data_IF_270771715684
#
_entry.id   IF_270771715684
#
_cell.length_a   1.000
_cell.length_b   1.000
_cell.length_c   1.000
_cell.angle_alpha   90.00
_cell.angle_beta   90.00
_cell.angle_gamma   90.00
#
_symmetry.space_group_name_H-M   'P 1'
#
loop_
_entity.id
_entity.type
_entity.pdbx_description
1 polymer ?
#
# COMPACT_ATOMS: atom_id res chain seq x y z
N UNK A 1 -20.12 8.99 2.45
CA UNK A 1 -20.08 8.02 1.50
C UNK A 1 -18.17 8.26 1.92
N UNK A 2 -17.66 6.67 2.18
CA UNK A 2 -16.40 6.43 2.40
C UNK A 2 -15.87 6.07 1.43
N UNK A 3 -14.58 6.62 0.91
CA UNK A 3 -13.79 6.18 -0.12
C UNK A 3 -12.48 5.15 -0.08
N UNK A 4 -12.14 4.49 -0.68
CA UNK A 4 -11.05 3.26 -0.16
C UNK A 4 -10.26 3.28 -1.71
N UNK A 5 -8.70 3.72 -0.74
CA UNK A 5 -7.85 3.40 -1.89
C UNK A 5 -7.56 1.51 -1.85
N UNK A 6 -7.85 0.55 -2.93
CA UNK A 6 -7.31 -0.30 -2.95
C UNK A 6 -6.33 -0.78 -4.33
N UNK A 7 -5.27 -1.09 -3.58
CA UNK A 7 -3.48 -1.59 -4.17
C UNK A 7 -3.20 -2.52 -4.28
N UNK A 8 -3.78 -3.10 -5.61
CA UNK A 8 -3.68 -4.95 -6.00
C UNK A 8 -2.13 -5.30 -6.49
N UNK A 9 -1.54 -5.60 -5.67
CA UNK A 9 -0.16 -5.98 -6.43
C UNK A 9 0.44 -7.41 -7.24
N UNK A 10 -0.70 -8.77 -6.41
CA UNK A 10 -0.49 -9.92 -7.24
C UNK A 10 -0.74 -9.87 -9.16
N UNK A 11 0.26 -10.69 -9.65
CA UNK A 11 0.28 -11.25 -11.43
C UNK A 11 -0.35 -12.21 -11.30
N UNK A 12 -0.79 -12.98 -10.43
CA UNK A 12 -1.43 -13.93 -10.02
C UNK A 12 -3.09 -14.27 -10.26
N UNK A 13 -3.66 -13.52 -10.58
CA UNK A 13 -4.86 -13.30 -10.81
C UNK A 13 -5.68 -14.15 -9.79
N UNK A 14 -6.89 -14.86 -10.23
CA UNK A 14 -7.76 -15.44 -9.11
C UNK A 14 -7.04 -16.55 -8.29
N UNK A 15 -5.54 -17.05 -9.17
CA UNK A 15 -5.44 -17.68 -7.89
C UNK A 15 -4.00 -17.06 -6.71
N UNK A 16 -4.45 -15.58 -6.72
CA UNK A 16 -3.95 -14.42 -6.03
C UNK A 16 -4.32 -15.34 -4.11
N UNK A 17 -3.96 -15.48 -3.36
CA UNK A 17 -4.28 -15.32 -2.05
C UNK A 17 -4.00 -14.36 -1.84
N UNK A 18 -3.59 -13.26 -1.76
CA UNK A 18 -3.45 -11.74 -1.36
C UNK A 18 -4.41 -11.19 -2.27
N UNK A 19 -5.40 -11.51 -3.42
CA UNK A 19 -6.66 -11.18 -4.15
C UNK A 19 -7.83 -11.18 -3.40
N UNK A 20 -7.32 -13.02 -2.84
CA UNK A 20 -8.84 -13.74 -2.55
C UNK A 20 -8.76 -12.77 -0.84
N UNK A 21 -7.83 -12.49 -0.04
CA UNK A 21 -7.82 -12.06 1.23
C UNK A 21 -8.52 -10.97 0.72
N UNK A 22 -8.28 -10.43 0.00
CA UNK A 22 -8.63 -8.44 -0.16
C UNK A 22 -10.42 -8.73 -0.45
N UNK A 23 -10.67 -9.60 -0.97
CA UNK A 23 -12.31 -10.00 -1.76
C UNK A 23 -12.80 -10.24 -0.20
N UNK A 24 -12.21 -10.96 -0.06
CA UNK A 24 -12.65 -11.71 1.51
C UNK A 24 -12.66 -10.33 2.73
N UNK A 25 -11.93 -8.83 3.09
CA UNK A 25 -11.98 -8.00 3.44
C UNK A 25 -13.02 -7.28 3.44
N UNK A 26 -13.17 -6.80 1.54
CA UNK A 26 -14.41 -5.70 1.10
C UNK A 26 -15.87 -6.50 1.06
N UNK A 27 -15.88 -7.82 1.27
CA UNK A 27 -17.18 -8.62 1.41
C UNK A 27 -17.53 -8.64 2.94
N UNK A 28 -16.74 -8.19 4.01
CA UNK A 28 -16.63 -8.18 5.71
C UNK A 28 -17.06 -6.44 5.44
N UNK A 29 -16.76 -5.39 4.56
CA UNK A 29 -16.83 -3.87 4.72
C UNK A 29 -18.35 -4.08 4.53
N UNK A 30 -19.54 -3.39 5.39
CA UNK A 30 -21.03 -3.52 5.29
C UNK A 30 -21.62 -2.87 3.77
N UNK A 31 -22.59 -2.82 3.63
CA UNK A 31 -23.00 -2.51 2.56
C UNK A 31 -23.37 -0.43 2.74
N UNK A 32 -22.79 -0.23 3.30
CA UNK A 32 -22.52 1.35 3.44
C UNK A 32 -22.17 1.88 1.52
N UNK A 33 -22.32 3.14 1.34
CA UNK A 33 -21.91 3.53 0.04
C UNK A 33 -20.29 3.92 0.01
N UNK A 34 -19.46 2.61 0.10
CA UNK A 34 -18.25 2.63 -0.49
C UNK A 34 -17.74 2.99 -2.39
N UNK A 35 -17.08 3.74 -1.91
CA UNK A 35 -16.45 4.37 -3.45
C UNK A 35 -14.62 3.45 -3.35
N UNK A 36 -14.68 2.57 -4.07
CA UNK A 36 -13.19 1.88 -4.64
C UNK A 36 -12.51 2.84 -5.34
N UNK A 37 -11.39 3.21 -5.12
CA UNK A 37 -10.62 3.96 -6.24
C UNK A 37 -9.90 2.60 -6.20
N UNK A 38 -9.83 1.90 -7.34
CA UNK A 38 -8.86 0.49 -7.56
C UNK A 38 -7.62 0.83 -8.28
N UNK A 39 -6.33 0.28 -7.80
CA UNK A 39 -5.54 0.01 -8.84
C UNK A 39 -4.33 -1.25 -8.68
N UNK A 40 -5.04 -1.64 -9.80
CA UNK A 40 -3.79 -3.40 -9.96
C UNK A 40 -2.77 -3.05 -10.65
N UNK A 41 -1.91 -2.62 -9.67
CA UNK A 41 -0.33 -2.36 -10.14
C UNK A 41 0.43 -3.70 -10.59
N UNK A 42 -0.42 -5.02 -11.23
CA UNK A 42 0.23 -5.88 -11.80
C UNK A 42 -0.08 -6.38 -13.31
N UNK A 43 -1.59 -5.28 -13.64
CA UNK A 43 -2.41 -5.04 -14.92
C UNK A 43 -2.19 -4.10 -15.19
N UNK A 44 -1.52 -3.10 -14.69
CA UNK A 44 -1.57 -1.53 -14.81
C UNK A 44 -0.21 -1.30 -14.09
N UNK A 45 0.81 -1.59 -14.79
CA UNK A 45 2.10 -1.15 -13.62
C UNK A 45 2.55 -0.13 -13.59
N UNK A 46 2.82 1.03 -12.77
CA UNK A 46 3.55 2.48 -13.09
C UNK A 46 4.60 2.35 -14.10
N UNK A 47 5.40 3.03 -14.05
CA UNK A 47 6.66 3.73 -15.05
C UNK A 47 7.33 3.96 -13.52
N UNK A 48 8.42 3.50 -13.89
CA UNK A 48 9.37 3.51 -12.65
C UNK A 48 9.59 5.28 -12.81
N UNK A 49 10.13 5.65 -11.16
CA UNK A 49 10.54 7.46 -11.66
C UNK A 49 11.48 7.82 -12.88
N UNK A 50 11.64 8.62 -14.02
CA UNK A 50 12.82 8.59 -14.22
C UNK A 50 14.06 9.85 -14.07
N UNK A 51 14.16 10.16 -15.11
CA UNK A 51 15.51 11.66 -14.56
C UNK A 51 14.75 12.50 -14.72
N UNK A 52 13.97 13.20 -15.34
CA UNK A 52 12.63 14.22 -15.06
C UNK A 52 12.17 14.01 -13.80
N UNK A 53 11.11 13.14 -13.54
CA UNK A 53 10.89 13.04 -12.56
C UNK A 53 11.64 13.40 -11.25
N UNK A 54 12.86 13.11 -10.99
CA UNK A 54 13.84 12.85 -10.01
C UNK A 54 14.11 14.49 -10.00
N UNK A 55 14.42 14.60 -11.01
CA UNK A 55 15.15 16.22 -11.20
C UNK A 55 13.87 17.21 -10.54
N UNK A 56 12.80 16.87 -11.32
CA UNK A 56 11.30 18.13 -10.55
C UNK A 56 10.98 17.80 -9.04
N UNK A 57 10.91 16.34 -8.64
CA UNK A 57 10.58 16.27 -7.65
C UNK A 57 11.83 16.97 -6.27
N UNK A 58 13.06 17.12 -6.57
CA UNK A 58 14.23 17.96 -5.90
C UNK A 58 13.83 19.23 -5.94
N UNK A 59 13.62 19.51 -7.13
CA UNK A 59 13.64 21.49 -7.59
C UNK A 59 12.05 22.04 -6.14
N UNK A 60 12.26 23.09 -5.71
CA UNK A 60 11.41 23.97 -4.94
C UNK A 60 9.77 23.83 -5.85
N UNK A 61 9.22 24.06 -5.15
CA UNK A 61 7.75 24.25 -6.01
C UNK A 61 7.83 25.58 -7.04
N UNK A 62 8.19 26.10 -6.25
CA UNK A 62 8.24 27.79 -6.58
C UNK A 62 8.84 28.27 -7.78
N UNK A 63 9.94 26.77 -8.00
CA UNK A 63 10.69 27.07 -9.68
C UNK A 63 10.01 25.75 -10.44
N UNK A 64 9.32 25.46 -10.43
CA UNK A 64 8.49 23.89 -11.34
C UNK A 64 7.76 25.00 -12.79
N UNK A 65 8.52 24.72 -13.65
CA UNK A 65 7.39 25.14 -15.19
C UNK A 65 6.63 24.00 -15.29
N UNK A 66 6.20 24.32 -16.30
CA UNK A 66 5.54 23.39 -17.48
C UNK A 66 5.71 21.72 -17.73
N UNK A 67 7.19 21.56 -17.87
CA UNK A 67 7.83 20.17 -18.19
C UNK A 67 7.90 19.54 -16.32
N UNK A 68 8.16 20.54 -15.58
CA UNK A 68 8.42 19.85 -14.35
C UNK A 68 6.68 19.20 -14.22
N UNK A 69 6.15 20.21 -13.70
CA UNK A 69 4.66 19.71 -13.75
C UNK A 69 4.08 18.51 -14.28
N UNK A 70 4.26 18.41 -16.01
CA UNK A 70 4.17 17.28 -16.72
C UNK A 70 4.79 16.20 -16.14
N UNK A 71 6.12 16.26 -15.63
CA UNK A 71 6.76 15.14 -15.10
C UNK A 71 6.40 14.23 -13.83
N UNK A 72 5.67 15.57 -13.44
CA UNK A 72 5.40 15.17 -12.08
C UNK A 72 3.78 14.39 -11.86
N UNK A 73 3.07 14.52 -12.52
CA UNK A 73 1.31 14.67 -13.12
C UNK A 73 0.70 13.29 -12.69
N UNK A 74 1.51 12.41 -12.90
CA UNK A 74 1.33 11.11 -12.57
C UNK A 74 1.58 10.69 -10.78
N UNK A 75 2.76 11.43 -10.64
CA UNK A 75 2.94 11.28 -9.23
C UNK A 75 2.01 12.38 -7.82
N UNK A 76 1.22 13.00 -8.64
CA UNK A 76 0.36 14.04 -8.55
C UNK A 76 -0.71 13.46 -8.21
N UNK A 77 -1.35 12.68 -9.31
CA UNK A 77 -2.64 11.87 -9.08
C UNK A 77 -2.60 10.92 -8.00
N UNK A 78 -1.68 9.97 -8.36
CA UNK A 78 -1.27 9.07 -7.03
C UNK A 78 -1.36 9.49 -5.51
N UNK A 79 -0.48 10.87 -5.05
CA UNK A 79 -0.76 11.16 -4.12
C UNK A 79 -2.33 12.22 -3.51
N UNK A 80 -2.88 12.77 -4.96
CA UNK A 80 -4.31 12.96 -4.78
C UNK A 80 -5.43 11.72 -4.02
N UNK A 81 -5.26 10.67 -4.99
CA UNK A 81 -5.90 9.68 -4.56
C UNK A 81 -5.76 8.71 -2.80
N UNK A 82 -4.91 8.76 -2.81
CA UNK A 82 -4.15 8.77 -1.53
C UNK A 82 -4.67 9.59 -0.13
N UNK A 83 -5.11 10.78 -0.27
CA UNK A 83 -5.07 12.28 0.58
C UNK A 83 -6.86 12.28 0.37
N UNK A 84 -7.07 11.78 -1.04
CA UNK A 84 -8.47 11.33 -0.97
C UNK A 84 -9.24 10.33 -0.40
N UNK A 85 -8.39 9.13 0.08
CA UNK A 85 -9.19 8.12 1.03
C UNK A 85 -9.20 7.98 1.56
N UNK A 86 -10.43 7.41 2.67
CA UNK A 86 -10.65 7.89 3.83
C UNK A 86 -9.75 6.25 5.11
N UNK A 87 -9.20 5.26 4.19
CA UNK A 87 -8.65 4.10 3.81
C UNK A 87 -7.75 3.72 2.93
N UNK A 88 -6.73 2.22 3.35
CA UNK A 88 -6.20 2.06 2.28
C UNK A 88 -6.20 0.90 2.59
N UNK A 89 -6.17 -0.20 1.57
CA UNK A 89 -6.08 -1.52 1.43
C UNK A 89 -4.73 -1.76 0.46
N UNK A 90 -3.79 -2.64 0.84
CA UNK A 90 -2.59 -3.16 0.17
C UNK A 90 -2.72 -4.39 -0.06
N UNK A 91 -3.26 -5.39 -0.92
CA UNK A 91 -3.11 -6.93 -1.34
C UNK A 91 -1.90 -6.86 -1.82
N UNK A 92 -0.96 -7.43 -1.42
CA UNK A 92 0.58 -8.03 -2.02
C UNK A 92 0.90 -9.40 -1.39
N UNK A 93 1.81 -9.77 -2.51
CA UNK A 93 2.57 -10.86 -1.79
C UNK A 93 3.90 -10.88 -1.48
N UNK A 94 4.61 -11.03 -1.11
CA UNK A 94 6.05 -10.79 -0.63
C UNK A 94 6.62 -11.45 -1.92
N UNK A 95 7.19 -10.78 -2.49
CA UNK A 95 8.63 -11.00 -3.23
C UNK A 95 10.11 -11.36 -2.94
N UNK A 96 11.01 -12.05 -2.49
CA UNK A 96 12.08 -11.60 -2.39
C UNK A 96 12.70 -10.92 -0.70
N UNK A 97 12.10 -11.73 0.18
CA UNK A 97 11.40 -10.91 1.84
C UNK A 97 11.05 -9.44 2.09
N UNK A 98 10.46 -8.81 0.63
CA UNK A 98 9.93 -7.00 0.55
C UNK A 98 8.85 -7.45 -0.55
N UNK A 99 8.81 -6.16 -0.56
CA UNK A 99 7.11 -5.52 -1.59
C UNK A 99 7.82 -5.60 -2.87
N UNK A 100 7.01 -6.22 -3.58
CA UNK A 100 7.50 -6.51 -5.04
C UNK A 100 7.71 -4.89 -5.86
N UNK A 101 8.32 -5.04 -6.52
CA UNK A 101 8.47 -4.27 -7.10
C UNK A 101 8.10 -3.20 -7.92
N UNK A 102 6.33 -3.31 -8.36
CA UNK A 102 5.50 -3.09 -8.46
C UNK A 102 4.54 -1.97 -7.45
N UNK A 103 4.64 -2.83 -6.45
CA UNK A 103 4.59 -2.15 -4.99
C UNK A 103 5.75 -0.79 -4.72
N UNK A 104 6.99 -0.76 -4.83
CA UNK A 104 7.90 -0.19 -5.04
C UNK A 104 7.92 1.25 -6.05
N UNK A 105 7.44 0.93 -7.11
CA UNK A 105 7.35 1.86 -8.08
C UNK A 105 6.36 2.82 -7.63
N UNK A 106 5.25 2.26 -7.21
CA UNK A 106 3.79 3.07 -6.54
C UNK A 106 4.03 4.25 -5.38
N UNK A 107 5.54 3.08 -4.43
CA UNK A 107 5.88 4.09 -3.53
C UNK A 107 6.90 5.05 -3.81
N UNK A 108 7.67 4.98 -4.67
CA UNK A 108 8.43 6.16 -5.23
C UNK A 108 7.97 7.18 -5.62
N UNK A 109 6.82 6.54 -6.72
CA UNK A 109 5.69 8.24 -6.78
C UNK A 109 4.75 9.02 -5.91
N UNK A 110 4.94 8.05 -4.79
CA UNK A 110 3.73 8.83 -3.67
C UNK A 110 5.20 9.07 -2.60
N UNK A 111 6.11 8.96 -2.48
CA UNK A 111 7.20 9.58 -0.95
C UNK A 111 7.68 10.73 -1.80
N UNK A 112 7.11 11.54 -1.93
CA UNK A 112 8.26 12.82 -2.72
C UNK A 112 8.44 13.70 -1.26
N UNK A 113 9.68 14.52 -2.04
CA UNK A 113 10.30 15.64 -1.10
C UNK A 113 9.03 16.80 -1.40
N UNK A 114 8.99 17.86 -0.24
CA UNK A 114 8.41 18.92 -0.89
C UNK A 114 6.80 19.05 -1.14
N UNK A 115 6.24 17.62 -1.05
CA UNK A 115 5.01 16.95 -1.34
C UNK A 115 4.10 16.35 -0.14
N UNK A 116 4.66 15.29 -0.12
CA UNK A 116 4.63 14.29 1.23
C UNK A 116 4.91 13.84 2.31
N UNK A 117 6.41 14.69 2.10
CA UNK A 117 7.00 14.78 3.81
C UNK A 117 8.20 15.93 2.86
N UNK A 118 8.58 16.79 4.30
CA UNK A 118 9.28 17.73 4.19
C UNK A 118 10.95 17.23 5.21
N UNK A 119 12.12 17.66 4.19
CA UNK A 119 13.16 17.30 4.83
C UNK A 119 13.58 18.89 6.11
N UNK A 120 13.92 18.45 7.52
CA UNK A 120 14.28 19.17 8.25
C UNK A 120 15.43 18.41 9.07
N UNK A 121 16.30 19.57 9.65
CA UNK A 121 17.74 19.33 10.77
C UNK A 121 17.21 18.14 11.57
N UNK A 122 16.18 17.97 12.40
CA UNK A 122 15.66 16.92 12.77
C UNK A 122 15.47 15.56 12.17
N UNK A 123 15.32 15.62 10.87
CA UNK A 123 14.98 14.47 9.94
C UNK A 123 13.38 14.83 8.77
N UNK A 124 12.98 13.46 8.38
CA UNK A 124 11.93 14.29 7.82
C UNK A 124 10.29 14.18 8.40
N UNK A 125 9.96 15.09 7.97
CA UNK A 125 8.24 15.07 8.60
C UNK A 125 7.57 14.87 7.93
N UNK A 126 6.40 13.83 7.91
CA UNK A 126 5.20 13.96 7.08
C UNK A 126 4.69 14.75 6.73
N UNK A 127 3.81 15.40 5.86
CA UNK A 127 2.79 16.04 5.85
C UNK A 127 1.30 15.96 5.05
N UNK A 128 1.12 14.49 5.13
CA UNK A 128 -0.38 13.69 4.92
C UNK A 128 -1.28 13.78 5.87
N UNK A 129 -2.00 14.08 5.98
CA UNK A 129 -3.15 13.68 7.13
C UNK A 129 -3.20 12.00 7.07
N UNK A 130 -3.46 11.57 8.97
CA UNK A 130 -3.18 10.26 8.90
C UNK A 130 -4.38 9.70 8.56
N UNK A 131 -4.16 8.26 8.43
CA UNK A 131 -5.44 7.10 7.91
C UNK A 131 -5.07 5.71 8.06
N UNK A 132 -6.25 5.16 8.39
CA UNK A 132 -6.00 3.31 8.24
C UNK A 132 -5.44 2.66 7.01
N UNK A 133 -4.37 2.30 7.66
CA UNK A 133 -3.52 1.72 6.29
C UNK A 133 -3.76 0.10 6.53
N UNK A 134 -4.15 -0.84 5.85
CA UNK A 134 -4.18 -2.39 5.95
C UNK A 134 -3.36 -3.09 4.42
N UNK A 135 -2.23 -3.33 5.09
CA UNK A 135 -1.63 -4.43 4.38
C UNK A 135 -1.74 -5.84 4.60
N UNK A 136 -2.59 -6.46 3.90
CA UNK A 136 -2.96 -8.27 3.94
C UNK A 136 -1.69 -8.43 2.74
N UNK A 137 -0.81 -9.20 3.70
CA UNK A 137 0.48 -10.03 3.10
C UNK A 137 0.50 -11.29 2.71
N UNK A 138 0.88 -11.69 1.41
CA UNK A 138 0.88 -13.39 1.26
C UNK A 138 2.61 -14.04 1.65
N UNK A 139 2.56 -14.87 2.14
CA UNK A 139 4.03 -15.09 2.57
C UNK A 139 4.04 -16.43 2.37
N UNK A 140 5.12 -17.30 1.51
CA UNK A 140 5.13 -18.65 1.32
C UNK A 140 5.79 -19.23 2.68
N UNK A 141 6.80 -18.78 3.49
CA UNK A 141 7.04 -19.35 4.70
C UNK A 141 6.77 -18.61 5.74
N UNK A 142 6.95 -19.07 7.29
CA UNK A 142 6.60 -18.21 8.66
C UNK A 142 7.91 -17.67 8.60
N UNK A 143 7.36 -16.43 9.95
CA UNK A 143 8.16 -15.79 10.39
C UNK A 143 8.50 -15.96 12.12
N UNK A 144 8.40 -17.13 12.55
CA UNK A 144 8.73 -17.20 13.95
C UNK A 144 8.78 -18.20 14.17
N UNK A 145 9.98 -18.44 15.17
CA UNK A 145 11.47 -19.54 15.70
C UNK A 145 11.20 -21.29 15.27
N UNK A 146 11.76 -21.39 14.19
CA UNK A 146 11.77 -22.88 13.59
C UNK A 146 12.32 -23.29 12.09
N UNK A 147 12.87 -24.54 11.90
CA UNK A 147 13.24 -24.22 10.24
C UNK A 147 12.29 -24.03 9.26
N UNK A 148 13.09 -23.04 8.17
CA UNK A 148 12.07 -22.67 6.89
C UNK A 148 11.78 -20.95 7.56
N UNK A 149 12.28 -20.83 9.12
CA UNK A 149 11.53 -19.06 9.30
C UNK A 149 12.08 -18.25 8.24
N UNK A 150 11.48 -17.20 8.06
CA UNK A 150 12.17 -15.88 6.92
C UNK A 150 12.47 -14.36 8.29
N UNK A 151 13.04 -13.73 7.99
CA UNK A 151 13.10 -12.58 8.36
C UNK A 151 11.95 -11.64 7.64
N UNK A 152 11.33 -10.92 8.67
CA UNK A 152 10.14 -9.88 8.52
C UNK A 152 11.16 -8.13 7.91
N UNK A 153 11.48 -8.44 6.97
CA UNK A 153 11.55 -7.03 6.03
C UNK A 153 10.67 -5.93 5.68
N UNK A 154 9.47 -6.82 5.19
CA UNK A 154 8.38 -5.64 4.90
C UNK A 154 7.53 -5.43 5.38
N UNK A 155 7.60 -6.08 7.03
CA UNK A 155 6.42 -4.92 7.51
C UNK A 155 6.86 -3.84 8.42
N UNK A 156 8.33 -3.89 8.66
CA UNK A 156 8.72 -2.80 9.54
C UNK A 156 9.23 -1.28 8.09
N UNK A 157 9.10 -2.04 6.81
CA UNK A 157 9.08 -1.11 5.61
C UNK A 157 8.20 -0.37 5.59
N UNK A 158 7.13 -1.04 5.23
CA UNK A 158 6.17 -0.55 4.79
C UNK A 158 5.53 0.79 6.08
N UNK A 159 5.41 0.12 7.59
CA UNK A 159 5.06 1.21 8.52
C UNK A 159 6.37 2.32 8.45
N UNK A 160 7.36 1.99 8.32
CA UNK A 160 8.45 3.48 8.05
C UNK A 160 8.23 3.94 6.86
N UNK A 161 7.97 3.87 5.70
CA UNK A 161 7.48 4.68 4.44
C UNK A 161 6.55 5.24 5.05
N UNK A 162 5.53 4.53 5.47
CA UNK A 162 4.02 5.04 5.59
C UNK A 162 4.36 6.37 6.21
N UNK A 163 4.90 5.94 7.78
CA UNK A 163 5.26 6.86 8.98
C UNK A 163 5.70 8.15 8.37
N UNK A 164 6.68 7.81 7.25
CA UNK A 164 7.81 8.95 6.53
C UNK A 164 6.86 10.06 6.04
N UNK A 165 5.70 9.53 5.50
CA UNK A 165 4.70 10.63 4.68
C UNK A 165 3.69 11.08 5.81
N UNK A 166 3.36 10.74 7.34
CA UNK A 166 2.91 11.07 8.01
C UNK A 166 1.38 10.20 8.13
N UNK A 167 1.71 9.34 8.06
CA UNK A 167 0.35 8.04 7.76
C UNK A 167 1.18 7.56 8.86
N UNK A 168 0.17 6.90 10.36
CA UNK A 168 1.10 6.09 11.32
C UNK A 168 0.29 4.88 11.63
N UNK A 169 -0.73 5.06 11.36
CA UNK A 169 -1.84 3.77 11.83
C UNK A 169 -1.90 2.91 10.54
N UNK A 170 -0.36 1.87 10.48
CA UNK A 170 -0.73 0.83 9.46
C UNK A 170 -0.50 -0.42 10.33
N UNK A 171 -1.20 -1.08 9.77
CA UNK A 171 -1.34 -2.94 9.88
C UNK A 171 -1.02 -3.35 8.85
N UNK A 172 -0.02 -4.57 9.42
CA UNK A 172 0.00 -5.77 8.47
C UNK A 172 -0.37 -7.16 8.87
N UNK A 173 -1.22 -7.46 8.27
CA UNK A 173 -1.96 -9.09 8.33
C UNK A 173 -1.33 -9.68 7.37
N UNK A 174 -0.17 -10.72 7.73
CA UNK A 174 0.53 -11.63 7.20
C UNK A 174 -0.37 -13.13 7.11
N UNK A 175 -0.12 -13.26 5.94
CA UNK A 175 -0.84 -15.16 5.43
C UNK A 175 0.52 -15.70 5.39
N UNK A 176 0.29 -16.47 6.52
CA UNK A 176 1.80 -16.98 6.14
C UNK A 176 1.60 -18.72 5.49
N UNK A 177 2.53 -19.28 5.33
CA UNK A 177 2.40 -21.02 4.88
C UNK A 177 1.66 -21.18 3.32
N UNK A 178 1.57 -20.04 2.74
CA UNK A 178 0.53 -20.04 1.48
C UNK A 178 1.29 -21.22 0.42
N UNK A 179 2.32 -20.96 0.62
CA UNK A 179 2.51 -22.25 -0.44
C UNK A 179 3.09 -24.33 -0.02
N UNK A 180 2.67 -24.37 1.44
CA UNK A 180 2.31 -25.44 2.09
C UNK A 180 1.38 -26.28 1.34
N UNK A 181 0.56 -26.13 0.60
CA UNK A 181 -0.73 -26.86 0.43
C UNK A 181 -2.08 -26.20 0.33
N UNK A 182 -2.78 -26.50 0.06
CA UNK A 182 -4.28 -25.50 -0.23
C UNK A 182 -4.51 -25.88 1.17
N UNK A 183 -4.29 -26.68 1.94
CA UNK A 183 -5.25 -26.80 3.75
C UNK A 183 -4.72 -25.28 4.17
N UNK A 184 -3.41 -25.48 3.52
CA UNK A 184 -2.60 -24.39 4.67
C UNK A 184 -2.70 -22.76 4.51
N UNK A 185 -3.26 -23.03 2.81
CA UNK A 185 -3.75 -21.24 2.27
C UNK A 185 -4.61 -20.93 2.51
N UNK A 186 -6.24 -22.03 2.72
CA UNK A 186 -7.28 -21.78 3.13
C UNK A 186 -7.56 -21.29 4.54
N UNK A 187 -6.78 -22.39 5.31
CA UNK A 187 -6.63 -21.65 6.92
C UNK A 187 -6.39 -20.37 6.89
N UNK A 188 -5.06 -19.92 6.39
CA UNK A 188 -4.37 -17.92 6.28
C UNK A 188 -6.02 -17.45 5.68
N UNK A 189 -6.12 -18.18 4.95
CA UNK A 189 -7.83 -16.99 4.08
C UNK A 189 -8.72 -16.60 5.16
N UNK A 190 -9.19 -17.92 6.06
CA UNK A 190 -10.10 -18.19 6.85
C UNK A 190 -9.75 -16.64 8.17
N UNK A 191 -8.60 -16.57 8.26
CA UNK A 191 -7.91 -16.11 9.27
C UNK A 191 -8.15 -14.68 9.11
N UNK A 192 -8.53 -14.25 8.23
CA UNK A 192 -8.96 -12.87 7.36
C UNK A 192 -9.97 -12.12 7.72
N UNK A 193 -9.64 -10.99 8.65
CA UNK A 193 -10.64 -10.34 8.97
C UNK A 193 -10.28 -8.83 9.02
N UNK A 194 -11.46 -7.57 8.83
CA UNK A 194 -11.36 -5.98 9.17
C UNK A 194 -10.60 -5.82 10.72
N UNK A 195 -9.41 -5.16 10.98
CA UNK A 195 -9.03 -4.59 12.48
C UNK A 195 -10.40 -3.97 12.94
N UNK A 196 -9.37 -4.06 14.32
CA UNK A 196 -10.40 -2.73 15.23
C UNK A 196 -9.70 -1.18 14.34
N UNK A 197 -11.09 -0.35 14.63
CA UNK A 197 -10.68 0.83 14.10
C UNK A 197 -10.33 1.03 12.23
N UNK A 198 -10.50 0.06 11.83
CA UNK A 198 -10.66 -0.30 10.28
C UNK A 198 -12.49 0.23 10.14
N UNK A 199 -13.10 0.74 8.96
CA UNK A 199 -14.31 1.17 8.66
C UNK A 199 -14.90 0.03 8.70
N UNK A 200 -15.97 -0.43 9.61
CA UNK A 200 -16.70 -1.63 9.59
C UNK A 200 -18.34 -1.28 9.14
N UNK A 201 -18.74 -0.09 9.69
CA UNK A 201 -20.13 0.62 8.96
C UNK A 201 -19.48 1.56 8.53
N UNK A 202 -19.63 1.99 6.81
CA UNK A 202 -19.39 2.81 5.89
C UNK A 202 -20.46 3.60 6.09
N UNK A 203 -20.55 4.03 7.68
CA UNK A 203 -21.98 5.30 7.59
C UNK A 203 -21.87 6.67 6.89
N UNK A 204 -22.72 7.09 6.68
CA UNK A 204 -22.99 8.11 5.82
C UNK A 204 -22.79 9.45 6.87
N UNK A 205 -22.05 10.70 6.28
CA UNK A 205 -22.11 11.70 7.35
C UNK A 205 -23.52 12.39 8.02
#
# INVERSE_FOLDING_TARGET
MTTLLHLSVSSRGEASGSRQAAARLLGQIGAGPLRVIARDLAEQPLPHPDRAHVEASLMPPEQRGPAEHAALALSETLIAELESADAVLISTPMHNFTVPSALKAWIDLVVRPNRTFQNTPAGKVGMLANRPVLAVVTCGGPFREGPGSQQDFLSPYLKYVFAAIGITQVEVMRLERMNWGPDFAQMALDSVRVPAGWPREMAPA
#
